data_IF_129970397079
#
_entry.id   IF_129970397079
#
_cell.length_a   1.000
_cell.length_b   1.000
_cell.length_c   1.000
_cell.angle_alpha   90.00
_cell.angle_beta   90.00
_cell.angle_gamma   90.00
#
_symmetry.space_group_name_H-M   'P 1'
#
loop_
_entity.id
_entity.type
_entity.pdbx_description
1 polymer ?
#
# COMPACT_ATOMS: atom_id res chain seq x y z
N UNK A 1 10.44 12.65 -16.33
CA UNK A 1 9.44 13.03 -15.59
C UNK A 1 8.74 12.44 -14.81
N UNK A 2 8.37 13.32 -13.66
CA UNK A 2 7.48 12.87 -12.48
C UNK A 2 6.07 12.52 -12.99
N UNK A 3 5.19 11.71 -12.95
CA UNK A 3 3.87 11.43 -12.99
C UNK A 3 3.14 12.38 -12.04
N UNK A 4 1.87 12.74 -12.71
CA UNK A 4 0.99 12.86 -11.37
C UNK A 4 0.72 12.44 -10.44
N UNK A 5 0.35 12.63 -9.32
CA UNK A 5 -0.33 12.02 -7.60
C UNK A 5 -1.51 11.69 -8.07
N UNK A 6 -2.32 10.21 -7.81
CA UNK A 6 -3.54 9.52 -8.09
C UNK A 6 -4.65 10.96 -7.42
N UNK A 7 -5.69 10.72 -7.62
CA UNK A 7 -6.41 11.84 -6.98
C UNK A 7 -6.48 11.32 -5.31
N UNK A 8 -6.73 10.41 -5.51
CA UNK A 8 -6.75 9.45 -3.49
C UNK A 8 -5.39 10.05 -3.12
N UNK A 9 -4.45 10.48 -3.94
CA UNK A 9 -3.18 10.71 -3.43
C UNK A 9 -3.46 12.20 -2.78
N UNK A 10 -3.80 13.02 -4.00
CA UNK A 10 -4.43 14.12 -3.71
C UNK A 10 -5.12 14.80 -2.27
N UNK A 11 -6.21 14.03 -2.29
CA UNK A 11 -7.40 13.80 -1.74
C UNK A 11 -6.70 13.26 0.13
N UNK A 12 -5.86 12.47 0.11
CA UNK A 12 -5.52 12.11 1.77
C UNK A 12 -4.00 13.59 2.12
N UNK A 13 -3.60 13.50 1.01
CA UNK A 13 -2.81 14.91 1.40
C UNK A 13 -3.58 16.13 1.97
N UNK A 14 -4.70 16.80 1.07
CA UNK A 14 -4.64 17.56 1.68
C UNK A 14 -5.81 17.43 3.27
N UNK A 15 -6.45 16.55 3.21
CA UNK A 15 -6.32 15.44 4.83
C UNK A 15 -5.41 15.97 5.85
N UNK A 16 -4.22 15.17 5.28
CA UNK A 16 -3.04 15.75 6.50
C UNK A 16 -2.45 17.12 6.72
N UNK A 17 -3.21 18.02 6.10
CA UNK A 17 -2.72 19.21 6.00
C UNK A 17 -3.75 19.48 7.58
N UNK A 18 -4.96 19.53 7.56
CA UNK A 18 -5.75 19.49 8.29
C UNK A 18 -5.83 18.40 9.71
N UNK A 19 -5.06 17.69 9.85
CA UNK A 19 -5.44 16.46 10.87
C UNK A 19 -4.22 17.33 12.03
N UNK A 20 -4.15 17.18 12.98
CA UNK A 20 -3.20 18.18 14.38
C UNK A 20 -1.98 16.87 13.87
N UNK A 21 -0.77 17.23 14.69
CA UNK A 21 -0.01 15.83 14.32
C UNK A 21 -0.13 14.45 15.02
N UNK A 22 -0.49 15.35 16.54
CA UNK A 22 -1.00 14.38 17.98
C UNK A 22 -1.97 12.62 17.22
N UNK A 23 -2.80 13.71 16.25
CA UNK A 23 -3.71 12.49 15.53
C UNK A 23 -3.76 11.43 14.37
N UNK A 24 -2.44 12.11 13.93
CA UNK A 24 -1.85 11.35 12.31
C UNK A 24 -1.47 10.43 12.56
N UNK A 25 -1.40 10.09 13.84
CA UNK A 25 -0.71 8.15 14.04
C UNK A 25 -1.77 7.76 15.61
N UNK A 26 -1.91 5.99 14.90
CA UNK A 26 -2.76 5.32 16.06
C UNK A 26 -1.30 4.10 16.35
N UNK A 27 -2.13 3.84 17.73
CA UNK A 27 -1.16 2.92 17.76
C UNK A 27 -2.11 1.18 17.63
N UNK A 28 -1.56 0.45 16.99
CA UNK A 28 -2.34 -0.70 16.41
C UNK A 28 -1.45 -1.92 17.16
N UNK A 29 -1.67 -2.99 18.65
CA UNK A 29 -1.33 -3.84 18.85
C UNK A 29 0.66 -3.29 19.14
N UNK A 30 0.68 -2.28 19.50
CA UNK A 30 2.13 -1.72 20.00
C UNK A 30 2.83 -0.65 18.76
N UNK A 31 2.31 -1.07 17.95
CA UNK A 31 2.88 -0.38 16.75
C UNK A 31 2.23 1.16 16.18
N UNK A 32 3.11 2.05 15.88
CA UNK A 32 2.27 3.49 15.62
C UNK A 32 2.08 3.29 13.86
N UNK A 33 0.68 3.32 13.83
CA UNK A 33 0.24 3.34 12.20
C UNK A 33 -0.37 4.75 11.51
N UNK A 34 -0.50 5.25 10.27
CA UNK A 34 -0.78 6.41 9.94
C UNK A 34 -2.40 6.58 9.87
N UNK A 35 -3.10 7.38 10.23
CA UNK A 35 -4.58 7.43 10.70
C UNK A 35 -5.25 7.48 9.15
N UNK A 36 -4.41 8.09 8.50
CA UNK A 36 -5.04 8.73 7.00
C UNK A 36 -4.78 7.84 5.88
N UNK A 37 -2.96 7.30 6.27
CA UNK A 37 -2.58 6.30 4.64
C UNK A 37 -3.35 4.72 5.42
N UNK A 38 -3.63 4.21 6.58
CA UNK A 38 -4.01 2.60 6.84
C UNK A 38 -4.69 2.81 7.93
N UNK A 39 -5.68 3.43 7.68
CA UNK A 39 -7.07 3.34 8.79
C UNK A 39 -7.12 2.46 9.43
N UNK A 40 -7.42 2.31 10.77
CA UNK A 40 -7.99 1.02 11.71
C UNK A 40 -8.38 -0.16 10.54
N UNK A 41 -9.84 0.11 10.31
CA UNK A 41 -10.45 -0.62 9.24
C UNK A 41 -9.54 -1.07 8.46
N UNK A 42 -8.41 -0.83 7.62
CA UNK A 42 -7.93 -1.49 6.34
C UNK A 42 -7.09 -2.51 7.24
N UNK A 43 -6.85 -2.45 8.58
CA UNK A 43 -6.05 -3.33 9.20
C UNK A 43 -6.87 -4.29 9.75
N UNK A 44 -7.99 -3.96 10.06
CA UNK A 44 -8.75 -5.10 10.28
C UNK A 44 -9.31 -6.24 8.94
N UNK A 45 -9.45 -5.27 7.48
CA UNK A 45 -9.58 -6.55 6.12
C UNK A 45 -8.33 -7.38 6.26
N UNK A 46 -6.77 -6.75 6.14
CA UNK A 46 -5.98 -7.67 6.06
C UNK A 46 -5.65 -8.79 6.82
N UNK A 47 -5.99 -8.95 8.17
CA UNK A 47 -6.58 -10.19 9.35
C UNK A 47 -6.80 -11.51 8.46
N UNK A 48 -7.39 -10.97 7.27
CA UNK A 48 -8.76 -12.06 6.68
C UNK A 48 -8.13 -12.47 5.37
N UNK A 49 -7.19 -11.61 5.08
CA UNK A 49 -6.27 -11.79 4.19
C UNK A 49 -5.66 -13.59 3.92
N UNK A 50 -6.22 -13.90 2.99
CA UNK A 50 -5.12 -15.83 2.50
C UNK A 50 -4.64 -15.44 1.38
N UNK A 51 -3.30 -15.46 1.22
CA UNK A 51 -2.27 -15.22 0.32
C UNK A 51 -2.59 -16.66 -0.73
N UNK A 52 -1.99 -15.86 -2.11
CA UNK A 52 -2.43 -17.50 -3.55
C UNK A 52 -0.63 -17.87 -3.07
N UNK A 53 -0.50 -19.49 -3.55
CA UNK A 53 0.75 -20.14 -3.35
C UNK A 53 1.74 -19.25 -4.66
N UNK A 54 1.15 -19.10 -5.42
CA UNK A 54 2.49 -17.91 -6.21
C UNK A 54 2.69 -16.39 -6.15
N UNK A 55 1.70 -15.93 -5.02
CA UNK A 55 1.80 -14.59 -4.32
C UNK A 55 3.40 -14.56 -4.27
N UNK A 56 4.17 -12.69 -4.18
CA UNK A 56 5.22 -12.77 -4.05
C UNK A 56 5.30 -11.77 -3.08
N UNK A 57 5.30 -11.96 -1.24
CA UNK A 57 5.13 -11.03 -0.48
C UNK A 57 6.90 -10.54 -0.38
N UNK A 58 6.55 -8.49 -0.41
CA UNK A 58 7.67 -7.76 -0.72
C UNK A 58 7.64 -6.98 1.00
N UNK A 59 7.97 -7.22 2.06
CA UNK A 59 8.44 -7.10 3.30
C UNK A 59 9.43 -5.54 3.33
N UNK A 60 9.31 -4.55 3.82
CA UNK A 60 10.38 -3.85 4.40
C UNK A 60 9.90 -2.62 5.23
N UNK A 61 10.63 -2.44 6.71
CA UNK A 61 10.49 -1.29 6.67
C UNK A 61 10.55 0.38 6.06
N UNK A 62 9.52 1.19 6.53
CA UNK A 62 9.30 2.35 5.68
C UNK A 62 10.88 3.09 5.86
N UNK A 63 11.06 3.69 4.40
CA UNK A 63 12.36 4.05 3.95
C UNK A 63 13.86 3.15 3.58
N UNK A 64 13.45 1.81 4.06
CA UNK A 64 14.83 1.10 3.27
C UNK A 64 14.74 0.36 1.80
N UNK A 65 14.22 1.58 0.79
CA UNK A 65 14.30 1.56 -0.58
C UNK A 65 13.03 0.65 -1.24
N UNK A 66 12.10 0.43 -0.68
CA UNK A 66 10.63 -0.03 -1.28
C UNK A 66 10.63 0.03 -2.40
N UNK A 67 10.31 0.84 -2.73
CA UNK A 67 10.14 1.58 -4.40
C UNK A 67 11.42 1.29 -5.04
N UNK A 68 12.47 1.07 -4.55
CA UNK A 68 13.45 0.72 -6.10
C UNK A 68 13.10 -0.88 -6.19
N UNK A 69 12.88 -2.04 -4.93
CA UNK A 69 12.45 -3.18 -4.66
C UNK A 69 10.75 -3.22 -5.71
N UNK A 70 9.98 -2.65 -5.62
CA UNK A 70 9.06 -2.83 -6.39
C UNK A 70 8.89 -2.66 -7.61
N UNK A 71 9.92 -1.55 -8.42
CA UNK A 71 10.42 -1.88 -9.71
C UNK A 71 11.19 -2.37 -10.08
N UNK A 72 12.44 -3.44 -9.41
CA UNK A 72 12.72 -4.47 -9.93
C UNK A 72 12.00 -5.82 -9.57
N UNK A 73 11.09 -6.06 -8.72
CA UNK A 73 10.67 -7.41 -8.89
C UNK A 73 9.37 -6.90 -10.42
N UNK A 74 9.00 -5.57 -10.33
CA UNK A 74 8.48 -5.56 -11.65
C UNK A 74 8.48 -6.07 -12.78
N UNK A 75 9.86 -5.53 -13.15
CA UNK A 75 10.99 -5.98 -14.54
C UNK A 75 10.86 -7.40 -14.37
N UNK A 76 11.35 -7.91 -13.27
CA UNK A 76 11.69 -9.58 -12.98
C UNK A 76 10.21 -10.20 -14.06
N UNK A 77 9.30 -9.87 -12.77
CA UNK A 77 7.46 -10.15 -13.28
C UNK A 77 7.27 -10.11 -15.00
N UNK A 78 8.03 -9.05 -15.48
CA UNK A 78 7.27 -8.71 -16.88
C UNK A 78 8.35 -9.74 -17.96
N UNK A 79 9.86 -9.86 -17.69
CA UNK A 79 10.35 -10.73 -18.48
C UNK A 79 10.16 -11.99 -17.91
N UNK A 80 9.53 -12.66 -17.07
CA UNK A 80 9.34 -14.16 -16.85
C UNK A 80 7.92 -14.39 -17.26
N UNK A 81 7.48 -13.21 -17.22
CA UNK A 81 5.35 -13.51 -18.13
C UNK A 81 5.42 -13.34 -19.44
N UNK A 82 6.07 -11.94 -19.99
CA UNK A 82 6.21 -11.48 -21.22
C UNK A 82 5.05 -10.46 -20.92
N UNK A 83 4.30 -10.18 -20.06
CA UNK A 83 2.98 -9.39 -19.59
C UNK A 83 3.86 -8.16 -19.07
N UNK A 84 3.53 -6.71 -19.87
CA UNK A 84 4.22 -5.44 -19.41
C UNK A 84 2.84 -5.20 -17.90
N UNK A 85 2.94 -5.61 -17.25
CA UNK A 85 2.10 -5.27 -15.76
C UNK A 85 2.47 -3.51 -15.02
N UNK A 86 1.53 -2.88 -15.52
CA UNK A 86 1.73 -1.60 -15.40
C UNK A 86 0.51 -1.28 -14.07
N UNK A 87 0.54 -1.77 -13.02
CA UNK A 87 -0.53 -1.35 -11.84
C UNK A 87 -0.31 0.30 -11.32
N UNK A 88 -0.89 1.10 -11.54
CA UNK A 88 -0.58 2.46 -11.13
C UNK A 88 -0.76 2.19 -9.59
N UNK A 89 -1.16 1.35 -9.22
CA UNK A 89 -1.52 1.41 -7.69
C UNK A 89 -0.17 0.89 -6.33
N UNK A 90 0.06 1.74 -5.77
CA UNK A 90 1.44 1.19 -4.72
C UNK A 90 0.43 -0.04 -3.89
N UNK A 91 1.56 -1.00 -4.12
CA UNK A 91 1.47 -2.27 -3.71
C UNK A 91 1.38 -2.65 -2.18
N UNK A 92 0.77 -1.78 -1.27
CA UNK A 92 0.97 -1.56 0.12
C UNK A 92 -0.80 -1.62 0.27
N UNK A 93 -0.47 -3.19 1.28
CA UNK A 93 -1.53 -3.76 1.40
C UNK A 93 -2.39 -2.91 2.35
N UNK A 94 -1.78 -1.81 3.18
CA UNK A 94 -1.72 -1.50 4.87
C UNK A 94 -2.80 -0.27 3.96
N UNK A 95 -2.66 0.03 2.78
CA UNK A 95 -3.12 1.20 1.92
C UNK A 95 -4.29 1.09 1.18
N UNK A 96 -4.84 -0.38 1.32
CA UNK A 96 -6.54 -0.67 0.64
C UNK A 96 -7.53 -0.62 1.75
N UNK A 97 -8.47 0.31 1.02
CA UNK A 97 -9.82 -0.03 1.71
C UNK A 97 -10.04 -1.84 1.83
N UNK A 98 -11.04 -1.68 3.08
CA UNK A 98 -11.50 -3.35 2.74
C UNK A 98 -12.20 -3.84 1.15
N UNK A 99 -12.44 -2.37 0.64
CA UNK A 99 -13.32 -3.15 -0.66
C UNK A 99 -12.40 -3.73 -1.80
N UNK A 100 -11.10 -2.98 -1.62
CA UNK A 100 -10.02 -2.83 -2.42
C UNK A 100 -9.56 -4.58 -2.07
N UNK A 101 -9.27 -4.63 -0.93
CA UNK A 101 -8.80 -5.64 -0.36
C UNK A 101 -9.11 -7.20 -1.37
N UNK A 102 -10.63 -7.04 -1.30
CA UNK A 102 -11.54 -8.05 -1.50
C UNK A 102 -11.45 -7.91 -2.86
N UNK A 103 -10.86 -7.31 -3.71
CA UNK A 103 -10.83 -7.11 -5.17
C UNK A 103 -9.73 -7.96 -5.70
N UNK A 104 -8.41 -6.89 -4.95
CA UNK A 104 -6.94 -6.79 -5.50
C UNK A 104 -6.26 -8.23 -5.00
N UNK A 105 -7.08 -8.97 -3.70
CA UNK A 105 -6.52 -10.31 -3.08
C UNK A 105 -7.69 -11.32 -2.88
N UNK A 106 -8.64 -11.63 -4.37
CA UNK A 106 -9.03 -13.27 -4.10
C UNK A 106 -9.06 -14.11 -3.74
#
# INVERSE_FOLDING_TARGET
>A
MSKPMSVQGMSKMEEAKNVKDEDKLYLHEGILYSTIMSPPENLKGLKELEGRPDDILLVAYPKCGFNWMVAVLRKIMAAASGQQEVSQIPPLMEFFSPDMQKVCMP
#
